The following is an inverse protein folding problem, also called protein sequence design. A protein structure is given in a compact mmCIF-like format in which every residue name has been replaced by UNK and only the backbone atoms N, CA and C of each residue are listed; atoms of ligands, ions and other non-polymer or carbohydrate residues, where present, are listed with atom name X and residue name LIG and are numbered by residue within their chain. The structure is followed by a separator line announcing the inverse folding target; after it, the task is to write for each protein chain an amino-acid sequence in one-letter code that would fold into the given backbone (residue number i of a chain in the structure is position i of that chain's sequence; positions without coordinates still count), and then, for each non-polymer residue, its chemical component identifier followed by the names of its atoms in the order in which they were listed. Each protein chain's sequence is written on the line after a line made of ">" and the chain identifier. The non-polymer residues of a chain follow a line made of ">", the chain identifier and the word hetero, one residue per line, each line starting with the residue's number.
data_IF_433665443496
#
_entry.id   IF_433665443496
#
_cell.length_a   1.000
_cell.length_b   1.000
_cell.length_c   1.000
_cell.angle_alpha   90.00
_cell.angle_beta   90.00
_cell.angle_gamma   90.00
#
_symmetry.space_group_name_H-M   'P 1'
#
loop_
_entity.id
_entity.type
_entity.pdbx_description
1 polymer ?
#
# COMPACT_ATOMS: atom_id res chain seq x y z
N UNK A 1 -49.97 -13.78 24.48
CA UNK A 1 -49.72 -14.36 23.54
C UNK A 1 -48.68 -13.24 22.69
N UNK A 2 -47.49 -14.31 23.28
CA UNK A 2 -46.57 -12.94 21.91
C UNK A 2 -46.37 -13.87 20.86
N UNK A 3 -46.82 -12.84 20.28
CA UNK A 3 -46.27 -13.01 18.73
C UNK A 3 -44.73 -13.25 18.28
N UNK A 4 -44.59 -14.42 17.74
CA UNK A 4 -42.87 -14.91 17.56
C UNK A 4 -42.63 -14.24 16.11
N UNK A 5 -42.06 -13.08 15.69
CA UNK A 5 -41.53 -12.65 14.65
C UNK A 5 -40.69 -13.54 14.24
N UNK A 6 -41.20 -14.39 13.30
CA UNK A 6 -39.77 -15.64 12.35
C UNK A 6 -39.08 -15.11 11.55
N UNK A 7 -38.05 -14.51 11.85
CA UNK A 7 -36.99 -14.01 10.54
C UNK A 7 -36.10 -15.18 10.48
N UNK A 8 -36.88 -15.72 9.26
CA UNK A 8 -35.91 -17.47 8.95
C UNK A 8 -34.90 -17.37 7.91
N UNK A 9 -34.65 -15.69 7.79
CA UNK A 9 -33.01 -15.06 7.70
C UNK A 9 -32.86 -13.79 7.97
N UNK A 10 -32.14 -13.76 8.94
CA UNK A 10 -31.85 -12.17 9.58
C UNK A 10 -31.51 -10.96 8.62
N UNK A 11 -32.14 -10.18 8.40
CA UNK A 11 -31.80 -9.19 7.25
C UNK A 11 -30.42 -8.69 7.19
N UNK A 12 -30.24 -8.34 6.21
CA UNK A 12 -28.90 -7.83 5.47
C UNK A 12 -28.00 -6.49 6.50
N UNK A 13 -28.88 -6.43 7.34
CA UNK A 13 -28.06 -5.09 7.82
C UNK A 13 -27.98 -5.94 9.39
N UNK A 14 -28.45 -6.70 9.74
CA UNK A 14 -28.36 -7.73 11.12
C UNK A 14 -27.11 -7.60 11.16
N UNK A 15 -25.92 -8.25 10.89
CA UNK A 15 -24.48 -8.34 10.95
C UNK A 15 -23.86 -7.04 10.85
N UNK A 16 -24.15 -5.96 10.09
CA UNK A 16 -23.77 -4.30 10.57
C UNK A 16 -24.63 -3.97 12.00
N UNK A 17 -26.06 -4.17 11.90
CA UNK A 17 -26.45 -3.71 13.35
C UNK A 17 -25.40 -4.45 14.27
N UNK A 18 -25.14 -5.62 14.39
CA UNK A 18 -24.54 -6.09 15.86
C UNK A 18 -23.37 -5.75 15.95
N UNK A 19 -22.72 -5.52 14.56
CA UNK A 19 -21.36 -4.76 14.40
C UNK A 19 -21.54 -3.22 14.83
N UNK A 20 -22.14 -2.36 14.74
CA UNK A 20 -22.29 -0.91 15.44
C UNK A 20 -22.71 -1.40 16.02
N UNK A 21 -23.36 -1.94 17.29
CA UNK A 21 -23.70 -2.39 18.59
C UNK A 21 -22.38 -3.00 19.06
N UNK A 22 -21.57 -3.04 18.85
CA UNK A 22 -20.26 -3.58 19.71
C UNK A 22 -19.71 -2.77 20.16
N UNK A 23 -19.93 -1.35 19.64
CA UNK A 23 -19.12 0.03 20.99
C UNK A 23 -20.47 0.31 21.58
N UNK A 24 -19.92 0.51 23.00
CA UNK A 24 -20.62 0.64 24.24
C UNK A 24 -20.98 2.31 23.73
N UNK A 25 -20.69 2.88 23.24
CA UNK A 25 -20.96 4.63 22.74
C UNK A 25 -22.27 4.02 22.06
N UNK A 26 -22.16 3.31 20.52
CA UNK A 26 -23.97 2.91 20.32
C UNK A 26 -24.67 2.42 20.85
N UNK A 27 -24.34 1.37 22.00
CA UNK A 27 -25.12 0.69 22.54
C UNK A 27 -25.85 1.37 23.22
N UNK A 28 -24.99 2.56 24.07
CA UNK A 28 -26.19 3.70 24.97
C UNK A 28 -26.66 4.75 24.16
N UNK A 29 -26.52 5.04 23.08
CA UNK A 29 -27.40 5.65 21.89
C UNK A 29 -28.73 5.01 21.78
N UNK A 30 -28.58 3.48 21.57
CA UNK A 30 -29.81 2.99 21.26
C UNK A 30 -30.18 2.62 22.43
N UNK A 31 -30.17 2.66 23.94
CA UNK A 31 -30.81 2.35 25.31
C UNK A 31 -31.35 3.75 25.05
N UNK A 32 -30.51 5.04 24.96
CA UNK A 32 -31.45 6.11 25.33
C UNK A 32 -32.40 6.47 24.31
N UNK A 33 -32.65 5.77 23.29
CA UNK A 33 -33.66 6.05 22.38
C UNK A 33 -34.86 4.94 22.78
N UNK A 34 -34.36 3.83 22.88
CA UNK A 34 -35.47 2.48 23.91
C UNK A 34 -36.26 3.43 25.09
N UNK A 35 -35.56 3.84 25.63
CA UNK A 35 -35.76 4.59 27.00
C UNK A 35 -36.94 5.60 26.90
N UNK A 36 -36.39 6.47 25.75
CA UNK A 36 -37.32 7.67 25.60
C UNK A 36 -37.52 8.10 24.32
N UNK A 37 -38.42 7.22 23.40
CA UNK A 37 -38.63 8.05 22.04
C UNK A 37 -38.94 8.63 21.39
N UNK A 38 -37.53 9.93 21.36
CA UNK A 38 -37.55 11.16 20.96
C UNK A 38 -36.67 11.15 19.31
N UNK A 39 -37.48 11.91 18.69
CA UNK A 39 -37.34 12.24 16.69
C UNK A 39 -35.77 12.78 16.90
N UNK A 40 -35.46 13.59 18.34
CA UNK A 40 -33.90 14.41 18.15
C UNK A 40 -32.57 12.84 18.45
N UNK A 41 -33.26 11.75 19.26
CA UNK A 41 -32.65 10.70 19.46
C UNK A 41 -32.51 9.80 18.02
N UNK A 42 -33.58 9.60 17.82
CA UNK A 42 -33.76 8.78 16.50
C UNK A 42 -32.42 9.22 14.91
N UNK A 43 -32.64 10.59 15.08
CA UNK A 43 -31.90 11.35 14.56
C UNK A 43 -30.33 10.75 14.38
N UNK A 44 -29.44 11.30 15.99
CA UNK A 44 -28.57 10.99 15.89
C UNK A 44 -28.24 9.39 16.25
N UNK A 45 -28.86 8.54 16.68
CA UNK A 45 -28.96 7.31 15.87
C UNK A 45 -28.63 6.97 14.72
N UNK A 46 -29.23 7.48 13.60
CA UNK A 46 -29.59 7.15 12.43
C UNK A 46 -28.32 7.38 12.13
N UNK A 47 -27.58 9.26 12.26
CA UNK A 47 -26.54 9.87 11.65
C UNK A 47 -25.50 9.03 12.29
N UNK A 48 -25.14 8.52 13.16
CA UNK A 48 -23.98 7.83 13.93
C UNK A 48 -23.71 6.39 13.03
N UNK A 49 -24.94 5.67 12.89
CA UNK A 49 -25.15 4.48 11.90
C UNK A 49 -25.07 4.73 10.01
N UNK A 50 -24.96 5.85 10.17
CA UNK A 50 -24.73 6.27 8.57
C UNK A 50 -23.06 6.33 8.79
N UNK A 51 -22.53 7.76 9.20
CA UNK A 51 -21.33 7.67 9.60
C UNK A 51 -20.25 6.25 9.54
N UNK A 52 -20.72 5.48 10.63
CA UNK A 52 -20.01 4.19 10.80
C UNK A 52 -20.35 3.10 9.66
N UNK A 53 -21.42 3.23 8.77
CA UNK A 53 -21.46 2.36 7.58
C UNK A 53 -20.57 2.81 6.51
N UNK A 54 -20.65 4.34 6.87
CA UNK A 54 -19.76 5.13 5.61
C UNK A 54 -18.00 4.81 5.55
N UNK A 55 -17.82 4.98 6.90
CA UNK A 55 -16.37 5.08 7.21
C UNK A 55 -15.78 3.54 6.77
N UNK A 56 -16.47 2.65 7.15
CA UNK A 56 -16.02 1.00 6.45
C UNK A 56 -15.80 0.85 4.61
N UNK A 57 -17.20 1.02 3.94
CA UNK A 57 -17.44 1.45 2.93
C UNK A 57 -16.35 2.51 2.03
N UNK A 58 -16.31 3.29 2.76
CA UNK A 58 -15.44 4.73 2.13
C UNK A 58 -13.72 4.17 2.17
N UNK A 59 -13.54 3.17 3.28
CA UNK A 59 -12.03 2.80 3.76
C UNK A 59 -12.07 1.31 2.47
N UNK A 60 -13.07 0.45 2.36
CA UNK A 60 -12.50 -0.79 1.51
C UNK A 60 -13.16 -0.37 0.26
N UNK A 61 -14.14 0.83 -0.10
CA UNK A 61 -13.75 1.44 -1.87
C UNK A 61 -12.24 2.12 -2.06
N UNK A 62 -11.54 2.86 -1.38
CA UNK A 62 -10.86 3.12 -1.49
C UNK A 62 -9.22 2.50 -1.66
N UNK A 63 -9.52 1.04 -1.16
CA UNK A 63 -8.75 0.12 -0.89
C UNK A 63 -8.48 -0.56 -2.58
N UNK A 64 -9.89 -0.86 -2.43
CA UNK A 64 -9.90 -1.36 -3.86
C UNK A 64 -9.81 -0.18 -5.13
N UNK A 65 -10.14 0.54 -4.95
CA UNK A 65 -9.79 2.22 -6.08
C UNK A 65 -8.64 1.63 -6.61
N UNK A 66 -7.37 2.00 -5.07
CA UNK A 66 -5.97 2.02 -5.08
C UNK A 66 -5.22 0.81 -5.73
N UNK A 67 -6.07 -0.42 -5.54
CA UNK A 67 -5.15 -1.74 -6.33
C UNK A 67 -5.41 -1.70 -7.39
N UNK A 68 -6.98 -2.03 -7.91
CA UNK A 68 -7.42 -1.74 -9.45
C UNK A 68 -6.48 -0.41 -10.11
N UNK A 69 -6.79 0.83 -10.06
CA UNK A 69 -5.82 1.79 -10.15
C UNK A 69 -4.76 1.59 -10.53
N UNK A 70 -3.40 0.84 -9.55
CA UNK A 70 -2.67 0.56 -9.48
C UNK A 70 -2.02 -0.84 -10.55
N UNK A 71 -3.13 -1.69 -10.21
CA UNK A 71 -3.05 -2.86 -11.46
C UNK A 71 -3.14 -1.95 -13.46
N UNK A 72 -3.93 -1.48 -13.60
CA UNK A 72 -4.13 -0.62 -14.75
C UNK A 72 -3.11 -0.04 -14.92
N UNK A 73 -2.52 0.58 -13.67
CA UNK A 73 -1.26 1.68 -14.65
C UNK A 73 -0.42 0.01 -14.90
N UNK A 74 0.10 -0.37 -14.31
CA UNK A 74 0.78 -1.69 -14.40
C UNK A 74 0.90 -2.36 -15.94
N UNK A 75 -0.23 -2.31 -15.93
CA UNK A 75 -0.65 -2.76 -17.53
C UNK A 75 -0.58 -2.56 -18.70
N UNK A 76 -1.02 -0.74 -18.37
CA UNK A 76 -0.42 0.16 -19.63
C UNK A 76 0.64 0.35 -19.33
N UNK A 77 1.55 0.42 -18.25
CA UNK A 77 2.91 0.58 -18.68
C UNK A 77 3.86 -0.79 -19.17
N UNK A 78 3.23 -2.22 -18.98
CA UNK A 78 4.17 -3.18 -19.78
C UNK A 78 3.67 -3.31 -21.53
N UNK A 79 1.90 -2.94 -21.74
CA UNK A 79 1.67 -2.80 -23.14
C UNK A 79 2.61 -1.66 -23.95
N UNK A 80 2.79 -0.27 -23.03
CA UNK A 80 3.67 0.45 -23.69
C UNK A 80 4.92 -0.28 -24.09
N UNK A 81 5.28 -0.67 -23.06
CA UNK A 81 7.24 -1.45 -23.46
C UNK A 81 6.66 -2.66 -24.10
N UNK A 82 5.80 -3.35 -24.73
CA UNK A 82 5.59 -4.59 -25.11
C UNK A 82 5.88 -4.05 -26.22
N UNK A 83 4.67 -2.83 -26.61
CA UNK A 83 4.75 -2.39 -27.90
C UNK A 83 5.96 -1.11 -28.54
N UNK A 84 6.57 -0.61 -27.73
CA UNK A 84 7.90 0.20 -28.15
C UNK A 84 9.58 -0.59 -28.05
N UNK A 85 9.28 -2.12 -27.49
CA UNK A 85 10.66 -2.68 -27.65
C UNK A 85 10.70 -3.24 -29.25
N UNK A 86 9.18 -3.68 -29.72
CA UNK A 86 9.16 -4.22 -31.12
C UNK A 86 9.38 -3.36 -32.13
N UNK A 87 9.88 -1.48 -31.70
CA UNK A 87 10.26 -0.80 -32.79
C UNK A 87 11.87 -0.74 -32.60
N UNK A 88 12.86 -1.15 -31.71
CA UNK A 88 13.84 -1.46 -31.37
C UNK A 88 13.83 -2.31 -32.37
N UNK A 89 13.56 -3.61 -32.31
CA UNK A 89 13.90 -4.79 -33.27
C UNK A 89 13.40 -4.83 -34.68
N UNK A 90 12.90 -3.86 -34.97
CA UNK A 90 12.12 -3.54 -36.17
C UNK A 90 13.66 -3.55 -37.36
N UNK A 91 14.04 -4.27 -38.46
CA UNK A 91 15.32 -4.04 -39.01
C UNK A 91 15.24 -2.73 -39.41
N UNK A 92 16.37 -2.18 -39.18
CA UNK A 92 15.78 -0.75 -40.04
C UNK A 92 16.16 -1.24 -41.68
N UNK A 93 15.58 -0.75 -42.15
CA UNK A 93 15.12 -0.47 -43.69
C UNK A 93 16.55 0.84 -44.19
N UNK A 94 17.77 0.62 -44.35
CA UNK A 94 18.72 1.25 -45.44
C UNK A 94 19.02 2.49 -44.50
N UNK A 95 20.14 2.56 -44.71
CA UNK A 95 21.28 3.82 -44.58
C UNK A 95 20.80 4.82 -43.48
N UNK A 96 21.47 4.44 -42.25
CA UNK A 96 22.38 4.94 -40.94
C UNK A 96 23.45 3.79 -40.40
N UNK A 97 24.77 4.68 -39.99
CA UNK A 97 25.59 3.99 -39.65
C UNK A 97 24.93 3.65 -38.17
N UNK A 98 25.61 2.54 -38.13
CA UNK A 98 24.69 1.64 -36.42
C UNK A 98 25.79 2.35 -35.38
N UNK A 99 25.28 2.36 -34.17
CA UNK A 99 26.31 2.68 -32.89
C UNK A 99 25.75 4.13 -32.89
N UNK A 100 25.60 4.75 -31.63
CA UNK A 100 25.55 6.14 -30.45
C UNK A 100 24.20 6.41 -30.68
N UNK A 101 23.42 5.61 -30.05
CA UNK A 101 22.06 6.54 -29.27
C UNK A 101 23.03 5.92 -27.68
N UNK A 102 23.65 7.14 -27.16
CA UNK A 102 24.17 7.42 -25.79
C UNK A 102 22.89 6.62 -25.09
N UNK A 103 23.58 5.31 -24.39
CA UNK A 103 22.81 5.11 -23.33
C UNK A 103 23.11 5.91 -22.30
N UNK A 104 21.77 7.15 -22.10
CA UNK A 104 22.02 8.16 -21.04
C UNK A 104 21.46 7.35 -20.07
N UNK A 105 22.35 6.61 -19.37
CA UNK A 105 21.99 6.30 -17.80
C UNK A 105 21.26 7.45 -17.71
N UNK A 106 19.95 7.77 -16.98
CA UNK A 106 19.49 8.99 -16.95
C UNK A 106 20.79 8.78 -15.22
N UNK A 107 21.36 10.27 -15.24
CA UNK A 107 22.18 9.71 -14.40
C UNK A 107 21.18 10.43 -13.05
N UNK A 108 20.86 9.46 -12.39
CA UNK A 108 20.02 9.51 -11.58
C UNK A 108 20.69 10.72 -10.53
N UNK A 109 20.34 11.60 -10.27
CA UNK A 109 21.04 12.73 -9.67
C UNK A 109 20.85 12.40 -8.22
N UNK A 110 21.96 11.83 -7.66
CA UNK A 110 21.95 11.98 -6.12
C UNK A 110 21.00 12.30 -5.22
N UNK A 111 20.02 13.55 -5.49
CA UNK A 111 19.71 14.24 -4.88
C UNK A 111 18.03 13.94 -5.36
N UNK A 112 16.63 13.42 -4.95
CA UNK A 112 15.81 13.75 -4.24
C UNK A 112 14.85 12.93 -3.82
N UNK A 113 14.92 11.80 -3.75
CA UNK A 113 14.12 10.46 -3.34
C UNK A 113 14.73 9.57 -2.84
N UNK A 114 15.61 9.49 -1.66
CA UNK A 114 16.38 8.61 -0.67
C UNK A 114 15.26 8.12 0.12
N UNK A 115 15.16 7.29 0.83
CA UNK A 115 13.97 6.61 1.17
C UNK A 115 14.24 7.29 2.94
N UNK A 116 15.32 7.01 3.27
CA UNK A 116 16.30 8.02 4.26
C UNK A 116 15.28 9.95 4.44
N UNK A 117 15.08 10.06 3.57
CA UNK A 117 14.34 11.77 3.67
C UNK A 117 13.06 11.58 3.72
N UNK A 118 12.18 10.36 3.59
CA UNK A 118 11.06 10.05 3.90
C UNK A 118 10.89 9.36 5.32
N UNK A 119 11.71 9.18 6.26
CA UNK A 119 11.64 8.59 7.04
C UNK A 119 11.23 9.46 8.72
N UNK A 120 10.26 9.80 8.80
CA UNK A 120 9.80 10.42 9.91
C UNK A 120 10.42 9.94 11.47
N UNK A 121 10.92 9.16 11.59
CA UNK A 121 11.44 8.49 13.02
C UNK A 121 13.21 8.63 13.05
N UNK A 122 13.33 9.66 13.83
CA UNK A 122 14.52 9.58 14.37
C UNK A 122 15.03 8.01 14.22
N UNK A 123 14.63 7.25 14.84
CA UNK A 123 15.21 5.76 14.75
C UNK A 123 15.40 5.49 13.26
N UNK A 124 14.28 5.36 12.37
CA UNK A 124 14.17 4.63 11.25
C UNK A 124 15.68 5.36 10.50
N UNK A 125 15.40 6.44 10.49
CA UNK A 125 16.78 7.45 9.93
C UNK A 125 18.09 6.78 10.23
N UNK A 126 18.86 6.65 11.60
CA UNK A 126 19.50 5.85 12.72
C UNK A 126 20.10 4.93 12.05
N UNK A 127 18.93 3.92 11.75
CA UNK A 127 19.34 2.42 11.14
C UNK A 127 19.28 2.34 9.91
N UNK A 128 19.03 3.22 8.99
CA UNK A 128 19.13 3.73 7.86
C UNK A 128 20.68 3.76 7.62
N UNK A 129 20.96 4.97 8.10
CA UNK A 129 22.31 5.24 8.32
C UNK A 129 23.77 4.06 8.45
N UNK A 130 22.92 3.39 9.20
CA UNK A 130 24.21 1.94 9.20
C UNK A 130 23.91 1.05 8.60
N UNK A 131 22.97 1.00 7.35
CA UNK A 131 22.94 0.10 6.19
C UNK A 131 24.08 0.43 5.46
N UNK A 132 25.00 -0.67 4.93
CA UNK A 132 25.68 -0.20 3.20
C UNK A 132 25.00 0.03 2.28
N UNK A 133 25.87 1.15 1.77
CA UNK A 133 25.81 1.70 0.54
C UNK A 133 24.72 1.11 -0.47
N UNK A 134 25.12 -0.54 -0.46
CA UNK A 134 24.40 -1.42 -1.32
C UNK A 134 23.27 -2.17 -0.90
N UNK A 135 22.71 -1.98 0.38
CA UNK A 135 21.65 -2.50 1.39
C UNK A 135 20.93 -1.04 0.98
N UNK A 136 21.45 0.33 1.13
CA UNK A 136 20.49 1.29 0.82
C UNK A 136 19.33 1.45 -0.53
N UNK A 137 20.75 1.13 -1.64
CA UNK A 137 20.50 1.42 -2.86
C UNK A 137 19.08 0.07 -3.68
N UNK A 138 19.25 -0.96 -3.25
CA UNK A 138 18.44 -1.80 -3.12
C UNK A 138 17.00 -1.80 -2.67
N UNK A 139 16.84 -1.42 -1.27
CA UNK A 139 15.77 -0.89 -0.47
C UNK A 139 15.14 0.68 -1.21
N UNK A 140 15.93 1.27 -1.53
CA UNK A 140 15.56 2.79 -2.40
C UNK A 140 14.99 1.73 -3.67
N UNK A 141 15.33 1.49 -4.41
CA UNK A 141 14.79 0.66 -5.71
C UNK A 141 13.79 0.18 -5.48
N UNK A 142 13.76 -0.88 -4.31
CA UNK A 142 12.34 -1.50 -3.74
C UNK A 142 11.31 -0.79 -3.59
N UNK A 143 11.93 0.12 -2.69
CA UNK A 143 10.34 0.66 -1.75
C UNK A 143 9.83 1.82 -2.38
N UNK A 144 11.34 3.24 -2.97
CA UNK A 144 10.96 4.11 -3.65
C UNK A 144 10.47 4.10 -5.21
N UNK A 145 11.07 3.39 -5.40
CA UNK A 145 11.30 3.04 -7.05
C UNK A 145 10.02 1.72 -7.62
N UNK A 146 9.68 1.04 -6.55
CA UNK A 146 8.94 0.06 -6.97
C UNK A 146 9.15 -1.24 -7.92
N UNK A 147 10.38 -1.46 -8.59
CA UNK A 147 11.44 -2.43 -8.94
C UNK A 147 11.07 -4.18 -8.18
N UNK A 148 11.08 -4.77 -8.78
CA UNK A 148 10.93 -6.40 -8.33
C UNK A 148 12.56 -6.91 -8.12
N UNK A 149 12.82 -7.63 -7.72
CA UNK A 149 14.11 -7.77 -7.15
C UNK A 149 14.69 -8.82 -8.35
N UNK A 150 14.18 -9.02 -9.53
CA UNK A 150 14.62 -9.50 -10.79
C UNK A 150 15.10 -8.52 -11.35
N UNK A 151 14.07 -7.11 -11.53
CA UNK A 151 14.95 -6.06 -12.09
C UNK A 151 16.24 -5.15 -11.37
N UNK A 152 15.82 -5.14 -9.90
CA UNK A 152 17.39 -4.74 -9.52
C UNK A 152 18.51 -5.75 -9.59
N UNK A 153 18.37 -7.18 -9.89
CA UNK A 153 19.14 -8.39 -9.95
C UNK A 153 20.13 -7.79 -11.23
N UNK A 154 19.10 -7.49 -12.14
CA UNK A 154 19.49 -7.16 -13.58
C UNK A 154 20.35 -5.84 -13.25
N UNK A 155 20.10 -4.37 -12.73
CA UNK A 155 20.71 -3.63 -12.86
C UNK A 155 22.46 -3.69 -11.91
N UNK A 156 22.06 -4.67 -11.13
CA UNK A 156 23.30 -4.82 -10.44
C UNK A 156 24.38 -6.36 -10.97
N UNK A 157 23.98 -6.98 -11.78
CA UNK A 157 24.17 -8.02 -12.71
C UNK A 157 24.72 -9.09 -11.63
N UNK A 158 23.41 -9.46 -10.74
CA UNK A 158 23.07 -10.39 -9.93
C UNK A 158 21.62 -11.13 -9.66
N UNK A 159 22.02 -12.57 -9.29
CA UNK A 159 20.70 -13.05 -9.13
C UNK A 159 19.27 -12.68 -8.50
N UNK A 160 18.18 -12.76 -9.07
CA UNK A 160 16.92 -12.19 -7.68
C UNK A 160 17.45 -12.97 -6.45
N UNK A 161 17.68 -14.20 -6.35
CA UNK A 161 18.12 -14.89 -4.66
C UNK A 161 18.76 -14.09 -4.07
N UNK A 162 19.82 -13.28 -4.73
CA UNK A 162 21.07 -12.41 -4.17
C UNK A 162 20.41 -11.01 -3.94
N UNK A 163 19.45 -10.63 -5.03
CA UNK A 163 18.95 -9.31 -4.02
C UNK A 163 18.00 -9.53 -3.16
N UNK A 164 17.17 -10.69 -3.09
CA UNK A 164 16.04 -10.81 -2.38
C UNK A 164 17.24 -11.09 -0.74
N UNK A 165 17.67 -11.67 -0.99
CA UNK A 165 18.89 -12.34 0.34
C UNK A 165 19.61 -11.26 0.72
N UNK A 166 19.63 -10.11 0.13
CA UNK A 166 20.64 -8.35 0.34
C UNK A 166 19.29 -7.18 0.91
N UNK A 167 18.19 -7.68 0.24
CA UNK A 167 16.91 -6.63 1.20
C UNK A 167 16.06 -7.40 2.65
N UNK A 168 16.33 -8.61 2.54
CA UNK A 168 16.42 -9.11 3.88
C UNK A 168 16.99 -9.17 5.09
N UNK A 169 18.53 -9.16 4.65
CA UNK A 169 18.85 -8.66 5.54
C UNK A 169 19.86 -7.21 6.20
N UNK A 170 19.37 -6.64 5.03
CA UNK A 170 19.05 -5.17 5.46
C UNK A 170 17.95 -5.04 6.22
N UNK A 171 16.43 -5.44 5.82
CA UNK A 171 15.51 -5.29 6.95
C UNK A 171 15.57 -5.86 8.03
N UNK A 172 16.29 -7.16 8.22
CA UNK A 172 16.82 -7.60 9.63
C UNK A 172 17.62 -6.99 10.42
N UNK A 173 18.39 -6.28 9.91
CA UNK A 173 19.74 -5.06 10.82
C UNK A 173 18.70 -4.06 11.09
N UNK A 174 18.15 -3.61 10.51
CA UNK A 174 17.22 -2.19 10.80
C UNK A 174 15.90 -2.72 11.87
N UNK A 175 15.41 -3.92 12.01
CA UNK A 175 14.33 -4.45 12.98
C UNK A 175 15.59 -4.78 14.01
N UNK A 176 17.03 -4.95 14.31
CA UNK A 176 17.34 -5.21 15.30
C UNK A 176 18.02 -4.46 16.09
N UNK A 177 17.95 -3.15 15.45
CA UNK A 177 18.73 -2.30 16.13
C UNK A 177 17.31 -1.61 16.63
N UNK A 178 16.40 -1.89 16.39
CA UNK A 178 14.91 -1.60 16.93
C UNK A 178 14.35 -2.39 18.00
N UNK A 179 14.92 -3.31 18.06
CA UNK A 179 14.84 -3.71 19.62
C UNK A 179 15.51 -3.94 20.56
N UNK A 180 16.60 -3.85 19.98
CA UNK A 180 17.53 -2.98 20.96
C UNK A 180 17.73 -1.48 21.46
N UNK A 181 16.81 -0.74 20.56
CA UNK A 181 16.46 1.02 21.05
C UNK A 181 15.62 0.40 22.15
N UNK A 182 14.58 -0.39 21.86
CA UNK A 182 13.53 -0.24 23.11
C UNK A 182 13.69 -0.82 24.52
N UNK A 183 14.90 -1.38 24.58
CA UNK A 183 15.41 -2.01 25.98
C UNK A 183 16.49 -0.56 26.75
N UNK A 184 16.87 0.44 25.94
CA UNK A 184 17.39 1.70 26.44
C UNK A 184 16.85 2.62 26.81
#
# INVERSE_FOLDING_TARGET
>A
MYATCEYQTPPPYHKLWQSFLREHKNRELLYGYVRRPDEQRKKILEQSFYKFIFERRFISYFAKTIHYTAVQFDRKERRFLDRNQRYLDAPMRGDRPAGEVPFVMPEYGVSAHTLGNHMSSDFLFSAWERLTRKQQQVLDLSFVYGYTDTEIGEMFNQSQQSISRLKQRALQRMRHWYAQKQYE
#
